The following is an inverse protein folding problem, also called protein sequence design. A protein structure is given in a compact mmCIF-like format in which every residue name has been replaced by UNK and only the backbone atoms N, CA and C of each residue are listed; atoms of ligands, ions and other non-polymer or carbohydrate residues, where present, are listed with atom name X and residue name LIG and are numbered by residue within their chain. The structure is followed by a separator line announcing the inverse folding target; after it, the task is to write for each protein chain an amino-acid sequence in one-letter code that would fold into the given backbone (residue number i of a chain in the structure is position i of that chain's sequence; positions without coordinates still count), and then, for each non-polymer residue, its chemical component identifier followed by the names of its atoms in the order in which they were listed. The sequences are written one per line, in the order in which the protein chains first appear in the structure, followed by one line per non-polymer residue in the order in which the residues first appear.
data_IF_445879655781
#
_entry.id   IF_445879655781
#
_cell.length_a   1.000
_cell.length_b   1.000
_cell.length_c   1.000
_cell.angle_alpha   90.00
_cell.angle_beta   90.00
_cell.angle_gamma   90.00
#
_symmetry.space_group_name_H-M   'P 1'
#
loop_
_entity.id
_entity.type
_entity.pdbx_description
1 polymer ?
#
# COMPACT_ATOMS: atom_id res chain seq x y z
N UNK A 1 42.47 20.53 -4.53
CA UNK A 1 42.42 21.33 -5.77
C UNK A 1 42.60 20.40 -6.90
N UNK A 2 42.11 20.31 -8.22
CA UNK A 2 41.92 19.16 -9.10
C UNK A 2 40.98 20.04 -10.04
N UNK A 3 41.68 20.00 -11.74
CA UNK A 3 41.39 20.99 -12.39
C UNK A 3 40.13 20.32 -13.12
N UNK A 4 39.33 21.91 -13.60
CA UNK A 4 38.18 21.78 -14.83
C UNK A 4 38.64 21.25 -16.27
N UNK A 5 37.94 20.46 -16.84
CA UNK A 5 38.09 20.26 -17.92
C UNK A 5 36.52 21.05 -18.66
N UNK A 6 36.68 22.29 -19.35
CA UNK A 6 35.95 22.92 -20.47
C UNK A 6 35.46 21.72 -21.70
N UNK A 7 34.41 21.73 -22.18
CA UNK A 7 34.31 21.27 -23.33
C UNK A 7 32.84 21.98 -23.31
N UNK A 8 32.77 23.03 -24.27
CA UNK A 8 32.93 23.64 -25.62
C UNK A 8 31.24 23.11 -26.10
N UNK A 9 30.76 24.30 -26.45
CA UNK A 9 29.72 25.04 -27.17
C UNK A 9 28.77 23.57 -28.59
N UNK A 10 27.69 23.79 -28.64
CA UNK A 10 26.96 23.28 -29.43
C UNK A 10 25.67 23.58 -29.80
N UNK A 11 25.47 24.92 -30.21
CA UNK A 11 24.78 25.64 -30.78
C UNK A 11 24.37 25.32 -32.21
N UNK A 12 23.17 24.86 -32.19
CA UNK A 12 22.61 23.85 -33.27
C UNK A 12 20.92 24.42 -32.48
N UNK A 13 19.75 24.44 -33.15
CA UNK A 13 19.51 25.46 -34.47
C UNK A 13 17.65 25.67 -34.55
N UNK A 14 17.45 26.93 -34.39
CA UNK A 14 15.82 26.73 -35.05
C UNK A 14 15.69 26.48 -36.24
N UNK A 15 14.40 25.43 -36.02
CA UNK A 15 13.87 25.04 -37.43
C UNK A 15 12.58 25.11 -37.10
N UNK A 16 11.56 25.75 -38.01
CA UNK A 16 10.46 26.01 -37.70
C UNK A 16 10.24 25.11 -39.05
N UNK A 17 9.13 24.37 -39.05
CA UNK A 17 8.50 23.49 -40.63
C UNK A 17 7.09 23.42 -39.95
N UNK A 18 6.30 24.26 -39.50
CA UNK A 18 4.59 24.36 -40.34
C UNK A 18 4.49 23.34 -41.82
N UNK A 19 4.37 22.52 -41.44
CA UNK A 19 3.46 21.22 -42.66
C UNK A 19 2.39 20.98 -41.84
N UNK A 20 1.67 21.33 -42.53
CA UNK A 20 0.14 21.37 -42.30
C UNK A 20 -0.29 19.84 -43.31
N UNK A 21 -0.29 18.96 -42.84
CA UNK A 21 -0.98 18.03 -43.37
C UNK A 21 -2.03 17.32 -42.79
N UNK A 22 -3.26 18.09 -43.55
CA UNK A 22 -4.66 17.52 -43.37
C UNK A 22 -4.59 16.12 -43.87
N UNK A 23 -4.46 14.99 -43.19
CA UNK A 23 -4.30 13.27 -43.17
C UNK A 23 -6.18 13.34 -42.54
N UNK A 24 -6.66 13.08 -43.81
CA UNK A 24 -8.32 12.40 -43.24
C UNK A 24 -7.90 11.47 -42.55
N UNK A 25 -7.99 11.46 -41.72
CA UNK A 25 -8.69 10.04 -40.23
C UNK A 25 -9.63 9.52 -40.51
N UNK A 26 -9.66 8.51 -41.05
CA UNK A 26 -11.18 7.51 -41.09
C UNK A 26 -12.16 8.19 -39.90
N UNK A 27 -12.93 8.62 -40.12
CA UNK A 27 -13.76 8.11 -38.87
C UNK A 27 -13.93 6.77 -38.53
N UNK A 28 -13.11 6.35 -37.29
CA UNK A 28 -13.15 4.84 -36.85
C UNK A 28 -15.31 5.10 -36.32
N UNK A 29 -15.66 3.67 -36.68
CA UNK A 29 -17.19 4.07 -36.36
C UNK A 29 -16.74 3.87 -34.91
N UNK A 30 -17.61 4.88 -34.08
CA UNK A 30 -18.05 4.94 -33.17
C UNK A 30 -18.63 3.13 -32.27
N UNK A 31 -17.95 2.70 -31.62
CA UNK A 31 -18.59 1.45 -31.55
C UNK A 31 -19.43 1.70 -30.52
N UNK A 32 -20.74 1.61 -30.55
CA UNK A 32 -22.12 2.13 -29.92
C UNK A 32 -21.62 1.16 -28.29
N UNK A 33 -21.41 2.17 -27.46
CA UNK A 33 -21.20 1.89 -26.26
C UNK A 33 -22.69 0.79 -25.61
N UNK A 34 -22.63 -0.29 -26.18
CA UNK A 34 -24.14 -0.58 -25.28
C UNK A 34 -24.16 -0.17 -23.85
N UNK A 35 -25.47 0.43 -24.05
CA UNK A 35 -25.96 0.65 -22.26
C UNK A 35 -25.77 -0.49 -21.39
N UNK A 36 -24.46 -0.20 -20.70
CA UNK A 36 -23.97 -0.98 -19.85
C UNK A 36 -24.68 -1.32 -18.41
N UNK A 37 -25.73 -2.96 -18.94
CA UNK A 37 -26.20 -3.73 -17.75
C UNK A 37 -25.82 -3.61 -16.55
N UNK A 38 -24.33 -3.39 -16.43
CA UNK A 38 -23.84 -3.86 -15.23
C UNK A 38 -24.13 -2.71 -14.13
N UNK A 39 -24.13 -1.43 -14.35
CA UNK A 39 -24.59 -0.70 -13.54
C UNK A 39 -24.93 -0.73 -11.95
N UNK A 40 -26.37 -1.42 -11.97
CA UNK A 40 -26.85 -1.75 -10.51
C UNK A 40 -26.03 -3.22 -9.84
N UNK A 41 -25.84 -4.13 -10.94
CA UNK A 41 -25.04 -4.83 -10.07
C UNK A 41 -23.50 -4.86 -9.21
N UNK A 42 -22.68 -3.85 -10.23
CA UNK A 42 -21.84 -3.01 -10.05
C UNK A 42 -22.17 -2.09 -8.66
N UNK A 43 -22.94 -1.43 -8.14
CA UNK A 43 -23.76 -0.68 -7.30
C UNK A 43 -24.06 -1.69 -5.72
N UNK A 44 -24.61 -2.77 -6.43
CA UNK A 44 -25.19 -3.93 -5.02
C UNK A 44 -23.32 -4.97 -4.45
N UNK A 45 -22.58 -4.99 -5.35
CA UNK A 45 -21.41 -5.18 -5.65
C UNK A 45 -20.96 -4.57 -4.83
N UNK A 46 -20.70 -3.40 -4.97
CA UNK A 46 -19.66 -2.36 -4.49
C UNK A 46 -20.30 -2.17 -2.31
N UNK A 47 -21.53 -1.98 -2.84
CA UNK A 47 -21.62 -2.35 -1.17
C UNK A 47 -21.79 -3.47 -0.51
N UNK A 48 -21.70 -4.56 -0.67
CA UNK A 48 -21.31 -5.82 -0.17
C UNK A 48 -20.18 -5.50 0.17
N UNK A 49 -18.65 -5.60 -0.70
CA UNK A 49 -17.71 -5.02 -0.31
C UNK A 49 -17.26 -4.11 0.51
N UNK A 50 -17.65 -2.90 -0.09
CA UNK A 50 -17.72 -2.64 1.42
C UNK A 50 -17.90 -2.63 2.56
N UNK A 51 -18.93 -3.14 2.85
CA UNK A 51 -19.28 -3.63 3.97
C UNK A 51 -18.37 -4.77 5.11
N UNK A 52 -18.20 -5.49 3.95
CA UNK A 52 -16.78 -6.70 4.34
C UNK A 52 -15.24 -6.05 4.22
N UNK A 53 -15.33 -4.96 3.85
CA UNK A 53 -13.95 -3.81 3.95
C UNK A 53 -14.12 -3.49 5.43
N UNK A 54 -14.71 -2.67 5.55
CA UNK A 54 -15.33 -2.25 7.02
C UNK A 54 -15.09 -3.01 7.73
N UNK A 55 -16.06 -4.19 7.74
CA UNK A 55 -15.76 -5.69 8.78
C UNK A 55 -14.37 -6.36 9.10
N UNK A 56 -13.72 -5.97 8.18
CA UNK A 56 -12.41 -7.04 8.29
C UNK A 56 -11.08 -6.22 7.69
N UNK A 57 -11.00 -4.77 7.88
CA UNK A 57 -10.00 -4.21 8.06
C UNK A 57 -9.26 -4.00 9.18
N UNK A 58 -7.88 -4.74 8.74
CA UNK A 58 -6.88 -5.02 9.84
C UNK A 58 -6.87 -3.53 10.51
N UNK A 59 -6.30 -3.43 11.87
CA UNK A 59 -5.49 -2.50 12.58
C UNK A 59 -4.41 -2.80 13.01
N UNK A 60 -3.34 -2.24 12.88
CA UNK A 60 -3.27 -1.26 11.79
C UNK A 60 -3.20 -1.80 10.50
N UNK A 61 -3.31 -0.87 9.81
CA UNK A 61 -3.38 -1.34 8.14
C UNK A 61 -1.92 -1.64 7.60
N UNK A 62 -0.76 -1.21 8.08
CA UNK A 62 0.05 -1.71 7.61
C UNK A 62 1.19 -0.93 8.73
N UNK A 63 1.94 -1.72 8.73
CA UNK A 63 3.47 -1.74 9.71
C UNK A 63 4.61 -1.88 9.10
N UNK A 64 5.28 -0.65 8.82
CA UNK A 64 6.78 -1.00 8.78
C UNK A 64 7.61 -0.02 9.86
N UNK A 65 9.09 -1.20 9.49
CA UNK A 65 10.45 -1.04 10.76
C UNK A 65 11.40 -1.10 10.44
N UNK A 66 12.27 0.10 10.30
CA UNK A 66 13.18 0.03 9.67
C UNK A 66 14.50 -0.03 10.67
N UNK A 67 15.48 -0.89 10.82
CA UNK A 67 16.36 -0.97 11.91
C UNK A 67 15.93 -0.74 13.53
N UNK A 68 14.53 -1.49 13.67
CA UNK A 68 14.24 -1.60 14.58
C UNK A 68 14.66 -2.54 15.65
N UNK A 69 15.03 -2.15 16.61
CA UNK A 69 15.70 -3.41 17.52
C UNK A 69 17.20 -3.57 17.37
N UNK A 70 17.77 -2.74 16.09
CA UNK A 70 18.73 -3.43 15.16
C UNK A 70 19.64 -2.86 16.97
N UNK A 71 21.03 -3.88 17.08
CA UNK A 71 21.71 -4.02 17.72
C UNK A 71 23.23 -4.02 17.02
N UNK A 72 23.98 -3.38 18.27
CA UNK A 72 25.76 -3.49 17.43
C UNK A 72 26.60 -4.05 18.59
N UNK A 73 27.29 -4.98 18.35
CA UNK A 73 28.54 -5.27 19.23
C UNK A 73 29.23 -4.17 19.62
N UNK A 74 29.60 -3.76 21.08
CA UNK A 74 30.30 -2.62 21.49
C UNK A 74 31.41 -3.25 22.08
N UNK A 75 32.54 -3.24 21.96
CA UNK A 75 33.59 -3.16 22.76
C UNK A 75 33.67 -2.61 23.90
N UNK A 76 33.91 -2.54 24.96
CA UNK A 76 34.81 -1.68 26.01
C UNK A 76 35.71 -2.09 27.00
N UNK A 77 36.18 -1.35 28.16
CA UNK A 77 36.57 -1.87 28.86
C UNK A 77 36.12 -1.57 30.45
N UNK A 78 35.93 -2.26 31.06
CA UNK A 78 35.02 -2.27 32.39
C UNK A 78 36.34 -2.06 33.37
N UNK A 79 36.50 -1.16 34.10
CA UNK A 79 37.25 -0.61 34.96
C UNK A 79 36.88 -1.08 36.62
N UNK A 80 37.54 -1.83 37.47
CA UNK A 80 36.93 -2.23 38.43
C UNK A 80 37.92 -2.53 39.40
N UNK A 81 37.97 -1.86 40.62
CA UNK A 81 38.65 -1.43 41.39
C UNK A 81 38.66 -2.50 42.78
N UNK A 82 40.03 -3.44 42.73
CA UNK A 82 40.12 -4.61 43.22
C UNK A 82 41.44 -4.37 44.22
N UNK A 83 41.55 -4.88 45.09
CA UNK A 83 42.19 -4.88 46.09
C UNK A 83 43.44 -3.29 46.00
N UNK A 84 42.83 -2.20 45.92
CA UNK A 84 43.54 -1.08 45.35
C UNK A 84 44.40 -0.88 44.47
N UNK A 85 44.11 -1.93 43.50
CA UNK A 85 44.57 -2.23 42.05
C UNK A 85 43.07 -1.97 41.24
N UNK A 86 43.38 -0.89 40.20
CA UNK A 86 43.11 -0.56 38.81
C UNK A 86 42.68 -2.09 37.81
N UNK A 87 42.17 -3.25 37.92
CA UNK A 87 41.84 -3.71 36.96
C UNK A 87 41.15 -3.49 35.51
N UNK A 88 41.31 -3.45 34.21
CA UNK A 88 40.62 -3.21 33.27
C UNK A 88 40.39 -5.23 32.45
N UNK A 89 38.74 -4.97 32.80
CA UNK A 89 38.26 -6.19 31.94
C UNK A 89 37.78 -5.96 30.54
N UNK A 90 38.28 -6.57 29.32
CA UNK A 90 37.69 -5.73 27.87
C UNK A 90 35.87 -6.59 28.06
N UNK A 91 34.77 -6.07 27.41
CA UNK A 91 33.93 -6.73 27.77
C UNK A 91 33.71 -6.26 26.13
N UNK A 92 32.33 -7.55 25.93
CA UNK A 92 31.90 -7.23 24.39
C UNK A 92 30.54 -6.94 25.10
N UNK A 93 29.49 -6.19 24.57
CA UNK A 93 27.68 -6.76 24.67
C UNK A 93 27.37 -5.78 23.65
N UNK A 94 25.79 -6.69 23.04
CA UNK A 94 25.30 -6.28 22.48
C UNK A 94 24.43 -5.09 22.65
N UNK A 95 24.82 -3.89 22.09
CA UNK A 95 23.65 -2.46 22.87
C UNK A 95 22.83 -2.06 21.68
N UNK A 96 21.52 -1.30 21.52
CA UNK A 96 20.83 -0.88 20.62
C UNK A 96 21.73 0.40 20.13
N UNK A 97 22.00 0.22 18.23
CA UNK A 97 22.65 1.36 18.13
C UNK A 97 21.76 1.90 16.71
N UNK A 98 22.04 2.61 15.91
CA UNK A 98 21.46 3.57 15.02
C UNK A 98 20.37 4.10 14.82
N UNK A 99 19.60 4.35 13.32
CA UNK A 99 18.68 5.31 13.60
C UNK A 99 17.63 4.30 13.06
N UNK A 100 16.07 3.64 14.11
CA UNK A 100 15.33 3.09 14.07
C UNK A 100 14.02 4.31 13.78
N UNK A 101 13.34 3.56 12.56
CA UNK A 101 12.05 4.42 12.39
C UNK A 101 10.95 3.05 12.33
N UNK A 102 9.39 3.98 12.39
CA UNK A 102 8.68 2.80 12.85
C UNK A 102 7.28 3.95 12.16
N UNK A 103 6.95 3.36 10.94
CA UNK A 103 5.72 4.05 10.57
C UNK A 103 4.60 3.10 10.36
N UNK A 104 3.75 3.84 11.08
CA UNK A 104 2.27 2.88 11.46
C UNK A 104 0.76 3.44 10.32
N UNK A 105 0.64 2.98 9.59
CA UNK A 105 -0.63 3.38 8.85
C UNK A 105 -2.33 2.89 9.65
N UNK A 106 -3.03 4.25 9.73
CA UNK A 106 -4.27 3.34 10.61
C UNK A 106 -5.11 3.96 9.90
N UNK A 107 -6.69 3.66 9.41
CA UNK A 107 -7.70 4.03 9.54
C UNK A 107 -8.82 4.60 10.49
N UNK A 108 -8.15 5.78 11.29
CA UNK A 108 -9.25 6.18 12.36
C UNK A 108 -11.16 5.73 12.23
N UNK A 109 -11.81 6.22 10.90
CA UNK A 109 -13.06 6.18 10.79
C UNK A 109 -12.89 5.26 9.82
N UNK A 110 -13.48 3.86 9.97
CA UNK A 110 -13.55 2.97 8.89
C UNK A 110 -15.04 3.44 8.07
N UNK A 111 -15.93 3.90 8.71
CA UNK A 111 -17.14 4.96 7.56
C UNK A 111 -16.94 5.19 6.59
N UNK A 112 -15.81 6.10 6.64
CA UNK A 112 -15.67 6.78 5.32
C UNK A 112 -14.50 6.40 4.02
N UNK A 113 -14.35 4.99 4.39
CA UNK A 113 -14.08 4.03 3.62
C UNK A 113 -14.93 4.00 2.40
N UNK A 114 -15.01 4.19 0.73
CA UNK A 114 -15.15 4.57 -0.06
C UNK A 114 -14.81 3.86 -1.36
N UNK A 115 -15.61 2.21 -1.47
CA UNK A 115 -15.11 1.02 -2.84
C UNK A 115 -15.81 1.74 -4.04
N UNK A 116 -15.29 1.56 -4.69
CA UNK A 116 -15.72 1.24 -6.07
C UNK A 116 -15.05 0.71 -7.27
N UNK A 117 -15.97 -0.10 -7.72
CA UNK A 117 -15.73 -1.20 -8.68
C UNK A 117 -15.99 -0.29 -10.36
N UNK A 118 -14.22 -0.28 -11.26
CA UNK A 118 -14.39 0.38 -12.49
C UNK A 118 -13.53 -0.70 -13.20
N UNK A 119 -13.96 -0.70 -14.37
CA UNK A 119 -13.44 -1.23 -16.02
C UNK A 119 -13.39 -2.36 -15.35
N UNK A 120 -14.39 -3.15 -15.66
CA UNK A 120 -15.27 -4.75 -15.67
C UNK A 120 -15.27 -5.25 -16.94
N UNK A 121 -14.51 -5.71 -17.15
CA UNK A 121 -14.20 -6.71 -18.44
C UNK A 121 -14.12 -8.07 -18.22
N UNK A 122 -14.38 -8.23 -19.53
CA UNK A 122 -14.67 -10.11 -19.61
C UNK A 122 -13.62 -10.68 -20.48
N UNK A 123 -12.36 -10.98 -20.25
CA UNK A 123 -11.55 -10.85 -21.48
C UNK A 123 -11.84 -12.67 -21.88
N UNK A 124 -12.25 -13.38 -20.64
CA UNK A 124 -12.83 -15.01 -21.54
C UNK A 124 -13.96 -15.32 -21.19
N UNK A 125 -14.70 -16.03 -21.31
CA UNK A 125 -16.01 -16.53 -20.86
C UNK A 125 -16.02 -17.63 -19.00
N UNK A 126 -16.34 -16.78 -18.21
CA UNK A 126 -15.97 -17.47 -17.23
C UNK A 126 -14.88 -16.50 -16.22
N UNK A 127 -14.55 -15.52 -17.09
CA UNK A 127 -13.16 -14.83 -16.06
C UNK A 127 -13.68 -13.09 -16.50
N UNK A 128 -13.59 -12.74 -14.87
CA UNK A 128 -14.03 -10.88 -14.84
C UNK A 128 -12.70 -10.96 -14.40
N UNK A 129 -12.46 -9.64 -15.10
CA UNK A 129 -11.02 -8.87 -14.29
C UNK A 129 -11.99 -7.40 -14.26
N UNK A 130 -11.46 -6.94 -13.17
CA UNK A 130 -12.06 -5.80 -12.19
C UNK A 130 -10.90 -4.49 -11.83
N UNK A 131 -11.57 -3.22 -12.08
CA UNK A 131 -10.07 -2.37 -10.87
C UNK A 131 -10.69 -2.17 -9.80
N UNK A 132 -10.84 -3.04 -8.52
CA UNK A 132 -11.55 -2.02 -7.43
C UNK A 132 -10.96 -0.54 -6.89
N UNK A 133 -10.94 0.16 -7.28
CA UNK A 133 -10.35 1.42 -6.42
C UNK A 133 -10.85 1.38 -4.49
N UNK A 134 -10.57 1.68 -4.03
CA UNK A 134 -10.56 2.09 -2.38
C UNK A 134 -9.85 3.63 -2.00
N UNK A 135 -10.98 3.90 -1.84
CA UNK A 135 -10.47 5.72 -1.31
C UNK A 135 -10.84 5.53 0.01
N UNK A 136 -9.84 6.17 1.18
CA UNK A 136 -10.10 6.56 2.43
C UNK A 136 -9.70 7.79 2.73
N UNK A 137 -10.81 8.73 2.90
CA UNK A 137 -10.47 10.64 3.22
C UNK A 137 -9.85 10.67 4.14
N UNK A 138 -9.51 9.84 5.15
CA UNK A 138 -8.69 9.83 6.46
C UNK A 138 -7.64 8.70 6.57
N UNK A 139 -6.33 8.73 6.64
CA UNK A 139 -5.71 7.95 6.96
C UNK A 139 -4.74 8.66 7.89
N UNK A 140 -4.76 8.11 9.09
CA UNK A 140 -3.41 8.29 10.20
C UNK A 140 -2.07 7.52 9.95
N UNK A 141 -0.98 8.65 9.94
CA UNK A 141 0.41 8.11 9.68
C UNK A 141 1.13 8.59 11.27
N UNK A 142 1.25 7.47 11.97
CA UNK A 142 2.55 7.92 12.90
C UNK A 142 3.77 7.13 12.22
N UNK A 143 4.43 8.30 12.28
CA UNK A 143 6.03 7.90 11.84
C UNK A 143 6.77 8.44 13.35
N UNK A 144 7.62 6.77 14.24
CA UNK A 144 8.30 7.08 15.08
C UNK A 144 9.52 7.02 14.74
N UNK A 145 10.15 8.37 15.15
CA UNK A 145 11.89 7.91 14.95
C UNK A 145 12.42 8.07 15.67
N UNK A 146 13.87 7.00 16.31
CA UNK A 146 14.82 6.91 17.40
C UNK A 146 16.19 6.97 16.78
N UNK A 147 16.99 7.98 17.32
CA UNK A 147 18.36 7.67 17.30
C UNK A 147 19.38 7.13 18.30
N UNK A 148 19.85 5.56 18.02
CA UNK A 148 20.36 5.48 19.33
C UNK A 148 22.13 5.26 18.84
N UNK A 149 23.01 5.49 20.03
CA UNK A 149 24.18 5.07 19.91
C UNK A 149 25.15 4.29 21.22
N UNK A 150 25.38 3.41 21.02
CA UNK A 150 25.75 2.54 22.20
C UNK A 150 24.77 2.05 23.14
N UNK A 151 23.90 2.19 23.04
CA UNK A 151 22.97 1.99 24.05
C UNK A 151 21.93 3.09 24.39
N UNK A 152 22.75 4.21 24.57
CA UNK A 152 21.71 5.62 24.39
C UNK A 152 21.20 5.98 23.54
N UNK A 153 19.81 6.33 24.20
CA UNK A 153 19.16 6.90 23.08
C UNK A 153 19.72 8.74 22.71
N UNK A 154 19.64 8.87 21.29
CA UNK A 154 20.15 10.42 21.42
C UNK A 154 19.13 11.61 21.65
N UNK A 155 18.19 10.35 20.49
CA UNK A 155 16.82 11.46 20.07
C UNK A 155 15.51 10.52 19.82
N UNK A 156 14.68 10.76 20.35
CA UNK A 156 13.50 10.24 19.72
C UNK A 156 12.42 11.51 19.47
N UNK A 157 11.84 11.26 17.98
CA UNK A 157 10.92 12.01 17.79
C UNK A 157 9.37 10.93 17.36
N UNK A 158 8.47 11.41 17.69
CA UNK A 158 6.80 10.88 17.43
C UNK A 158 6.12 12.23 16.45
N UNK A 159 6.28 11.53 15.17
CA UNK A 159 5.42 12.31 14.13
C UNK A 159 4.36 11.69 13.69
N UNK A 160 2.96 12.63 14.07
CA UNK A 160 1.62 12.34 13.34
C UNK A 160 1.12 13.11 12.61
N UNK A 161 0.87 12.71 11.28
CA UNK A 161 -0.23 12.91 10.25
C UNK A 161 -1.46 12.29 9.81
N UNK A 162 -2.04 13.08 9.14
CA UNK A 162 -3.23 12.23 8.51
C UNK A 162 -3.11 12.56 7.30
N UNK A 163 -3.19 12.06 6.36
CA UNK A 163 -3.65 11.84 4.92
C UNK A 163 -4.62 10.91 3.67
N UNK A 164 -5.01 11.85 2.83
CA UNK A 164 -6.03 11.06 1.84
C UNK A 164 -5.44 9.64 1.13
N UNK A 165 -5.69 8.62 1.28
CA UNK A 165 -4.60 7.46 0.88
C UNK A 165 -5.65 6.57 -0.76
N UNK A 166 -5.57 6.32 -1.90
CA UNK A 166 -5.96 6.01 -2.61
C UNK A 166 -5.70 4.58 -2.88
N UNK A 167 -6.02 3.34 -3.12
CA UNK A 167 -5.77 1.89 -3.23
C UNK A 167 -6.58 1.32 -4.50
N UNK A 168 -5.53 1.28 -5.32
CA UNK A 168 -5.67 0.80 -6.80
C UNK A 168 -5.61 -0.57 -6.87
N UNK A 169 -6.52 -1.88 -6.91
CA UNK A 169 -6.09 -2.88 -6.88
C UNK A 169 -6.65 -3.74 -8.21
N UNK A 170 -6.23 -4.23 -8.79
CA UNK A 170 -6.45 -5.02 -10.81
C UNK A 170 -6.38 -6.37 -9.97
N UNK A 171 -7.86 -6.89 -9.98
CA UNK A 171 -8.03 -7.98 -9.53
C UNK A 171 -8.67 -8.65 -10.93
N UNK A 172 -8.43 -10.36 -10.93
CA UNK A 172 -8.98 -11.52 -11.26
C UNK A 172 -10.10 -12.77 -11.39
N UNK A 173 -10.86 -12.16 -11.16
CA UNK A 173 -11.82 -13.38 -10.63
C UNK A 173 -12.02 -14.84 -12.12
N UNK A 174 -11.67 -15.48 -12.07
CA UNK A 174 -12.08 -16.97 -12.92
C UNK A 174 -13.27 -17.61 -11.69
N UNK A 175 -14.26 -17.52 -12.41
CA UNK A 175 -15.30 -18.85 -12.26
C UNK A 175 -14.94 -19.98 -13.15
N UNK A 176 -15.33 -20.86 -12.48
CA UNK A 176 -15.20 -21.99 -13.30
C UNK A 176 -16.61 -23.22 -12.60
N UNK A 177 -16.90 -23.20 -13.41
CA UNK A 177 -18.14 -24.15 -13.26
C UNK A 177 -17.87 -25.90 -13.67
N UNK A 178 -18.05 -26.53 -12.17
CA UNK A 178 -17.81 -27.58 -11.84
C UNK A 178 -19.14 -28.47 -12.06
N UNK A 179 -18.96 -29.61 -12.46
CA UNK A 179 -20.18 -30.91 -12.00
C UNK A 179 -20.01 -31.65 -11.79
N UNK A 180 -20.05 -32.23 -10.21
CA UNK A 180 -19.91 -33.39 -9.86
C UNK A 180 -20.61 -34.69 -10.35
N UNK A 181 -19.91 -35.41 -10.07
CA UNK A 181 -20.70 -36.90 -10.71
C UNK A 181 -21.74 -37.45 -9.45
N UNK A 182 -23.13 -36.64 -10.05
CA UNK A 182 -23.79 -37.12 -8.75
C UNK A 182 -24.83 -35.91 -8.53
N UNK A 183 -24.67 -34.84 -8.70
CA UNK A 183 -24.95 -33.59 -8.42
C UNK A 183 -26.05 -32.99 -8.97
N UNK A 184 -27.19 -33.11 -8.70
CA UNK A 184 -27.99 -32.69 -10.04
C UNK A 184 -27.76 -30.62 -10.42
N UNK A 185 -27.73 -30.09 -9.24
CA UNK A 185 -27.25 -28.61 -9.70
C UNK A 185 -25.30 -28.33 -9.43
N UNK A 186 -25.37 -27.20 -10.75
CA UNK A 186 -23.72 -26.91 -11.22
C UNK A 186 -23.40 -26.34 -10.39
N UNK A 187 -21.92 -26.71 -9.42
CA UNK A 187 -20.84 -26.04 -8.22
C UNK A 187 -19.97 -24.95 -9.15
N UNK A 188 -20.07 -23.67 -8.59
CA UNK A 188 -19.28 -22.50 -8.79
C UNK A 188 -17.95 -22.26 -8.38
N UNK A 189 -17.32 -22.45 -8.70
CA UNK A 189 -15.56 -22.40 -8.28
C UNK A 189 -15.35 -20.87 -8.46
N UNK A 190 -14.94 -19.94 -7.68
CA UNK A 190 -14.42 -18.57 -7.54
C UNK A 190 -12.91 -18.71 -7.46
N UNK A 191 -12.30 -18.19 -8.01
CA UNK A 191 -10.80 -17.94 -7.99
C UNK A 191 -10.31 -16.80 -8.11
N UNK A 192 -10.13 -16.28 -7.04
CA UNK A 192 -9.93 -14.55 -7.10
C UNK A 192 -8.11 -14.60 -7.04
N UNK A 193 -7.72 -13.85 -8.06
CA UNK A 193 -6.20 -13.39 -7.79
C UNK A 193 -6.14 -11.91 -8.35
N UNK A 194 -5.21 -11.75 -7.55
CA UNK A 194 -5.04 -10.06 -7.38
C UNK A 194 -3.90 -10.28 -8.17
N UNK A 195 -4.04 -8.65 -9.01
CA UNK A 195 -2.81 -8.78 -10.35
C UNK A 195 -1.75 -7.41 -9.80
N UNK A 196 -2.09 -6.61 -9.60
CA UNK A 196 -1.56 -5.63 -9.15
C UNK A 196 -2.39 -4.41 -7.96
N UNK A 197 -1.22 -3.67 -7.45
CA UNK A 197 -1.51 -3.06 -6.31
C UNK A 197 -0.89 -1.81 -6.27
N UNK A 198 -1.60 -0.68 -6.44
CA UNK A 198 -0.91 0.67 -6.68
C UNK A 198 -1.54 1.63 -5.52
N UNK A 199 -0.54 2.22 -4.54
CA UNK A 199 -0.85 3.28 -3.57
C UNK A 199 -0.68 4.45 -3.55
N UNK A 200 -1.94 5.44 -4.16
CA UNK A 200 -1.84 6.75 -4.29
C UNK A 200 -1.74 7.50 -2.81
N UNK A 201 -1.45 8.74 -2.58
CA UNK A 201 -1.76 9.40 -1.14
C UNK A 201 -1.55 11.04 -1.55
N UNK A 202 -2.34 11.70 -1.16
CA UNK A 202 -2.86 12.91 -1.65
C UNK A 202 -2.51 13.43 -0.05
N UNK A 203 -2.04 15.11 0.07
CA UNK A 203 -2.50 15.45 1.04
C UNK A 203 -2.04 15.37 2.37
N UNK A 204 -0.95 15.07 2.45
CA UNK A 204 0.06 14.84 4.09
C UNK A 204 -0.15 16.18 4.81
N UNK A 205 -0.41 16.08 5.66
CA UNK A 205 -0.93 17.56 7.06
C UNK A 205 -0.15 16.76 7.70
N UNK A 206 0.47 17.28 8.61
CA UNK A 206 0.96 16.77 10.38
C UNK A 206 0.61 17.64 10.95
N UNK A 207 0.02 16.60 12.07
CA UNK A 207 -0.77 17.16 12.85
C UNK A 207 0.10 17.59 13.93
N UNK A 208 1.17 16.80 14.45
CA UNK A 208 1.46 16.87 15.64
C UNK A 208 3.33 16.82 15.56
N UNK A 209 3.96 17.73 15.50
CA UNK A 209 5.52 17.20 15.92
C UNK A 209 5.87 17.97 17.25
N UNK A 210 6.58 17.14 17.75
CA UNK A 210 6.97 17.33 19.43
C UNK A 210 7.56 18.63 19.33
N UNK A 211 7.46 19.87 20.02
CA UNK A 211 7.45 20.92 20.08
C UNK A 211 8.02 21.69 18.81
N UNK A 212 7.66 21.60 17.57
CA UNK A 212 8.01 21.94 16.59
C UNK A 212 7.61 22.73 15.74
N UNK A 213 6.90 24.54 15.92
CA UNK A 213 5.79 25.00 15.10
C UNK A 213 6.47 26.03 14.13
N UNK A 214 5.55 26.80 13.29
CA UNK A 214 5.91 27.04 12.39
C UNK A 214 6.98 26.56 10.99
N UNK A 215 8.32 27.00 10.37
CA UNK A 215 9.07 26.89 9.44
C UNK A 215 9.68 25.63 9.70
N UNK A 216 9.89 25.16 10.97
CA UNK A 216 10.41 23.92 11.13
C UNK A 216 9.29 22.40 10.95
N UNK A 217 7.86 23.09 11.06
CA UNK A 217 7.29 21.62 10.76
C UNK A 217 6.65 21.79 9.00
N UNK A 218 7.29 22.45 8.49
CA UNK A 218 7.45 22.30 6.74
C UNK A 218 8.16 21.34 6.34
N UNK A 219 9.80 21.78 6.97
CA UNK A 219 10.59 20.93 6.43
C UNK A 219 10.49 19.51 7.20
N UNK A 220 10.08 19.30 8.19
CA UNK A 220 9.46 18.14 8.48
C UNK A 220 8.82 17.29 7.43
N UNK A 221 7.35 18.17 7.03
CA UNK A 221 6.30 17.63 5.83
C UNK A 221 7.05 17.40 5.17
N UNK A 222 8.00 17.73 4.32
CA UNK A 222 8.76 17.56 2.90
C UNK A 222 9.69 16.21 3.23
N UNK A 223 10.59 16.13 4.34
CA UNK A 223 10.95 15.18 5.07
C UNK A 223 10.20 13.58 4.83
N UNK A 224 8.80 13.76 5.81
CA UNK A 224 7.80 12.10 6.02
C UNK A 224 7.21 12.46 4.33
N UNK A 225 7.41 13.05 3.74
CA UNK A 225 6.89 12.91 2.00
C UNK A 225 7.94 12.28 1.92
N UNK A 226 8.92 12.23 1.55
CA UNK A 226 10.71 11.64 1.14
C UNK A 226 10.27 10.13 1.39
N UNK A 227 10.38 9.78 3.04
CA UNK A 227 10.36 9.00 3.79
C UNK A 227 8.66 7.68 3.23
N UNK A 228 7.73 8.42 3.08
CA UNK A 228 6.54 7.80 2.69
C UNK A 228 6.83 7.43 0.67
N UNK A 229 7.49 8.19 0.22
CA UNK A 229 7.81 7.94 -1.29
C UNK A 229 9.35 6.63 -1.45
N UNK A 230 10.01 6.68 -0.22
CA UNK A 230 10.94 5.31 -0.31
C UNK A 230 10.06 3.96 -0.08
N UNK A 231 9.32 4.59 1.17
CA UNK A 231 8.88 3.38 1.48
C UNK A 231 7.45 2.32 0.61
N UNK A 232 6.71 3.56 -0.14
CA UNK A 232 5.70 2.99 -0.97
C UNK A 232 5.39 2.00 -1.53
N UNK A 233 7.11 1.41 -2.14
CA UNK A 233 6.73 0.20 -2.92
C UNK A 233 6.66 -0.86 -1.76
N UNK A 234 6.89 -0.96 -0.80
CA UNK A 234 6.79 -1.67 0.27
C UNK A 234 5.59 -2.08 1.23
N UNK A 235 4.89 -0.73 0.69
CA UNK A 235 3.99 -0.82 1.06
C UNK A 235 2.99 -1.31 0.00
N UNK A 236 3.10 -1.49 -1.16
CA UNK A 236 2.27 -1.75 -2.53
C UNK A 236 2.57 -3.28 -2.21
N UNK A 237 3.80 -3.95 -2.04
CA UNK A 237 3.97 -5.21 -1.93
C UNK A 237 3.32 -5.80 -0.71
N UNK A 238 3.41 -5.29 0.50
CA UNK A 238 2.50 -5.82 1.59
C UNK A 238 1.06 -5.94 1.67
N UNK A 239 0.86 -4.67 1.27
CA UNK A 239 -0.98 -4.90 0.36
C UNK A 239 -1.31 -5.68 0.14
N UNK A 240 -0.86 -6.56 -1.40
CA UNK A 240 -0.65 -7.06 -2.24
C UNK A 240 -1.01 -8.51 -1.25
N UNK A 241 0.05 -8.46 -0.30
CA UNK A 241 0.07 -9.90 0.19
C UNK A 241 -0.96 -10.20 1.37
N UNK A 242 -1.05 -8.92 1.86
CA UNK A 242 -2.28 -9.15 2.99
C UNK A 242 -3.26 -9.78 2.34
N UNK A 243 -3.47 -8.58 1.10
CA UNK A 243 -4.67 -8.61 0.22
C UNK A 243 -5.03 -10.47 -0.13
N UNK A 244 -4.14 -10.44 -0.97
CA UNK A 244 -4.16 -12.45 -1.29
C UNK A 244 -4.17 -13.23 0.08
N UNK A 245 -3.85 -13.02 1.31
CA UNK A 245 -3.31 -13.95 2.33
C UNK A 245 -4.99 -13.34 3.40
N UNK A 246 -6.00 -12.87 2.80
CA UNK A 246 -7.22 -12.20 3.37
C UNK A 246 -8.30 -13.23 2.54
N UNK A 247 -8.17 -13.10 0.83
CA UNK A 247 -8.59 -14.36 0.15
C UNK A 247 -8.39 -15.22 0.18
N UNK A 248 -6.85 -15.95 0.55
CA UNK A 248 -6.82 -16.97 1.45
C UNK A 248 -7.80 -17.78 2.25
N UNK A 249 -7.73 -16.71 3.69
CA UNK A 249 -8.26 -17.09 4.66
C UNK A 249 -9.66 -17.01 4.53
N UNK A 250 -10.71 -16.52 3.96
CA UNK A 250 -11.91 -16.39 3.69
C UNK A 250 -12.30 -17.84 2.79
N UNK A 251 -11.34 -18.14 2.20
CA UNK A 251 -11.71 -18.99 0.59
C UNK A 251 -11.37 -20.45 1.31
N UNK A 252 -10.74 -20.77 2.13
CA UNK A 252 -9.90 -21.98 2.38
C UNK A 252 -8.56 -22.44 1.64
N UNK A 253 -8.98 -22.56 0.46
CA UNK A 253 -7.89 -22.79 -0.44
C UNK A 253 -8.11 -22.24 -2.21
N UNK A 254 -8.29 -20.62 -1.68
CA UNK A 254 -8.72 -19.86 -2.80
C UNK A 254 -9.73 -19.79 -4.01
N UNK A 255 -10.43 -21.01 -3.84
CA UNK A 255 -11.73 -21.57 -4.06
C UNK A 255 -12.75 -21.66 -3.33
N UNK A 256 -13.55 -20.33 -4.20
CA UNK A 256 -14.56 -20.03 -3.05
C UNK A 256 -15.53 -20.63 -3.75
N UNK A 257 -16.05 -21.89 -3.11
CA UNK A 257 -17.09 -23.05 -3.67
C UNK A 257 -18.51 -22.16 -2.96
N UNK A 258 -18.96 -21.74 -4.18
CA UNK A 258 -20.75 -21.61 -3.86
C UNK A 258 -21.72 -22.65 -4.35
N UNK A 259 -22.57 -22.76 -3.75
CA UNK A 259 -23.27 -23.97 -4.10
C UNK A 259 -24.92 -23.28 -4.31
N UNK A 260 -25.14 -23.60 -5.52
CA UNK A 260 -26.86 -22.62 -6.31
C UNK A 260 -27.26 -22.67 -5.12
N UNK A 261 -27.89 -23.36 -4.50
CA UNK A 261 -28.86 -23.33 -3.55
C UNK A 261 -28.49 -22.75 -2.50
N UNK A 262 -27.32 -22.35 -1.66
CA UNK A 262 -27.17 -21.95 -0.77
C UNK A 262 -26.95 -20.03 -1.10
N UNK A 263 -26.23 -20.14 -2.47
CA UNK A 263 -26.74 -18.83 -3.19
C UNK A 263 -27.89 -18.16 -2.79
N UNK A 264 -28.99 -18.93 -3.63
CA UNK A 264 -30.55 -18.95 -3.57
C UNK A 264 -31.19 -18.72 -1.99
N UNK A 265 -30.44 -19.20 -1.56
CA UNK A 265 -31.28 -19.34 0.13
C UNK A 265 -30.71 -17.88 0.90
N UNK A 266 -29.22 -17.24 0.47
CA UNK A 266 -29.13 -16.17 1.25
C UNK A 266 -29.63 -14.94 0.59
N UNK A 267 -29.82 -14.94 -1.08
CA UNK A 267 -30.62 -14.24 -1.86
C UNK A 267 -32.23 -13.94 -1.44
N UNK A 268 -32.57 -15.12 -0.88
CA UNK A 268 -33.99 -14.92 -0.48
C UNK A 268 -34.34 -14.60 0.93
N UNK A 269 -33.38 -14.10 1.98
CA UNK A 269 -33.65 -14.01 3.45
C UNK A 269 -33.10 -12.60 2.85
N UNK A 270 -33.57 -11.68 3.62
CA UNK A 270 -34.00 -10.19 3.37
C UNK A 270 -32.86 -9.51 4.49
#
# INVERSE_FOLDING_TARGET
MKPSRFSRFGRVALGFSLAAVLACWPLTPSLSASPVPYASEAIALTRILTDLLRRHLPDPLAQASENWGQQREVSGTRRRIRDWRIISEPYQEMRNDGLWRRLTLRVPQKDQLHVGIQNIDFPRRGCLRGVVLTVAERVDVQLEQQQWHNGLRLYACDTRAHCKVGLTLRAEVTSRREQPIGAFLPMYVLKVRILDARLDYGDIVVDHILGLDGKAARVVGDGIREVVRRLKPDFEEQLRRKAEAAVIHVTDNRELRITLDEWLRRAVTP
#
